data_IF_518258553417
#
_entry.id   IF_518258553417
#
_cell.length_a   1.000
_cell.length_b   1.000
_cell.length_c   1.000
_cell.angle_alpha   90.00
_cell.angle_beta   90.00
_cell.angle_gamma   90.00
#
_symmetry.space_group_name_H-M   'P 1'
#
loop_
_entity.id
_entity.type
_entity.pdbx_description
1 polymer ?
#
# COMPACT_ATOMS: atom_id res chain seq x y z
N UNK A 1 4.18 -34.14 -1.52
CA UNK A 1 4.30 -33.51 -2.55
C UNK A 1 3.68 -31.78 -1.82
N UNK A 2 4.61 -30.93 -1.05
CA UNK A 2 4.28 -30.00 -0.69
C UNK A 2 4.60 -28.63 -1.50
N UNK A 3 4.57 -28.16 -2.57
CA UNK A 3 5.13 -27.09 -3.41
C UNK A 3 5.16 -26.33 -2.79
N UNK A 4 6.40 -25.65 -2.34
CA UNK A 4 6.97 -24.23 -2.03
C UNK A 4 6.78 -23.54 -2.83
N UNK A 5 5.52 -22.94 -3.25
CA UNK A 5 5.07 -21.72 -4.39
C UNK A 5 6.60 -20.89 -3.79
N UNK A 6 7.89 -20.45 -4.26
CA UNK A 6 8.55 -19.58 -4.17
C UNK A 6 7.88 -18.26 -5.28
N UNK A 7 7.46 -17.53 -4.73
CA UNK A 7 7.23 -16.06 -5.18
C UNK A 7 8.39 -15.44 -6.52
N UNK A 8 8.79 -16.13 -7.42
CA UNK A 8 9.32 -15.62 -8.35
C UNK A 8 8.50 -15.01 -9.60
N UNK A 9 7.27 -14.76 -9.81
CA UNK A 9 6.48 -14.11 -10.53
C UNK A 9 6.37 -12.95 -10.32
N UNK A 10 5.73 -12.43 -9.33
CA UNK A 10 5.32 -11.23 -8.65
C UNK A 10 6.18 -10.03 -9.17
N UNK A 11 5.42 -9.31 -10.01
CA UNK A 11 6.34 -8.11 -10.03
C UNK A 11 6.48 -7.14 -8.85
N UNK A 12 7.25 -6.46 -8.13
CA UNK A 12 7.44 -5.58 -6.60
C UNK A 12 7.11 -4.63 -7.70
N UNK A 13 6.19 -3.95 -6.59
CA UNK A 13 5.83 -2.05 -6.86
C UNK A 13 7.16 -1.53 -6.75
N UNK A 14 7.36 -0.32 -7.33
CA UNK A 14 8.58 0.54 -6.97
C UNK A 14 9.08 1.14 -5.87
N UNK A 15 8.79 0.34 -4.75
CA UNK A 15 9.55 0.78 -3.58
C UNK A 15 11.05 1.06 -3.55
N UNK A 16 12.14 0.57 -4.06
CA UNK A 16 13.63 1.13 -4.47
C UNK A 16 13.51 2.14 -5.59
N UNK A 17 12.92 3.38 -5.79
CA UNK A 17 13.52 4.00 -6.57
C UNK A 17 14.46 5.70 -6.34
N UNK A 18 14.70 6.54 -7.31
CA UNK A 18 15.30 7.26 -6.91
C UNK A 18 14.54 8.52 -5.97
N UNK A 19 14.58 9.27 -5.18
CA UNK A 19 14.04 10.03 -4.99
C UNK A 19 13.16 10.74 -6.02
N UNK A 20 12.07 11.03 -5.61
CA UNK A 20 11.26 11.90 -6.28
C UNK A 20 11.34 13.60 -5.61
N UNK A 21 11.43 14.44 -6.68
CA UNK A 21 11.50 15.54 -6.48
C UNK A 21 10.25 16.16 -5.94
N UNK A 22 9.28 15.39 -6.07
CA UNK A 22 7.81 15.90 -5.67
C UNK A 22 7.21 14.45 -4.81
N UNK A 23 6.41 14.55 -3.95
CA UNK A 23 6.11 13.54 -3.51
C UNK A 23 4.99 13.59 -2.79
N UNK A 24 3.47 13.14 -2.94
CA UNK A 24 2.18 12.94 -2.28
C UNK A 24 2.25 11.37 -1.27
N UNK A 25 1.64 12.27 -0.12
CA UNK A 25 1.36 10.81 0.60
C UNK A 25 -0.47 10.86 1.17
N UNK A 26 -1.18 9.83 0.57
CA UNK A 26 -2.52 9.82 0.75
C UNK A 26 -2.54 8.62 1.80
N UNK A 27 -3.12 8.98 3.05
CA UNK A 27 -3.85 8.08 4.02
C UNK A 27 -5.39 8.22 3.75
N UNK A 28 -6.29 7.05 4.11
CA UNK A 28 -7.99 7.02 3.77
C UNK A 28 -8.23 5.59 4.50
N UNK A 29 -9.23 6.06 5.27
CA UNK A 29 -9.74 4.85 5.97
C UNK A 29 -11.17 4.30 4.91
N UNK A 30 -11.10 3.06 5.06
CA UNK A 30 -12.55 2.80 4.55
C UNK A 30 -13.42 2.30 5.63
N UNK A 31 -14.41 2.87 5.30
CA UNK A 31 -15.74 2.97 5.76
C UNK A 31 -16.82 1.61 5.65
N UNK A 32 -17.34 1.50 6.64
CA UNK A 32 -18.49 0.41 6.69
C UNK A 32 -19.08 -0.03 5.53
N UNK A 33 -18.60 -1.52 4.82
CA UNK A 33 -19.17 -1.71 3.33
C UNK A 33 -18.54 -0.94 1.90
N UNK A 34 -17.86 -0.11 2.15
CA UNK A 34 -16.78 0.49 1.42
C UNK A 34 -15.36 -0.38 0.90
N UNK A 35 -15.62 -1.86 1.29
CA UNK A 35 -15.19 -3.14 0.60
C UNK A 35 -14.57 -3.57 -0.97
N UNK A 36 -16.07 -3.49 -1.18
CA UNK A 36 -16.07 -3.84 -2.79
C UNK A 36 -15.55 -2.31 -4.28
N UNK A 37 -15.84 -1.31 -3.37
CA UNK A 37 -15.33 -0.29 -4.40
C UNK A 37 -13.58 0.01 -4.07
N UNK A 38 -13.33 -0.52 -3.10
CA UNK A 38 -11.80 -0.76 -2.72
C UNK A 38 -11.40 -1.90 -3.51
N UNK A 39 -11.73 -2.90 -3.69
CA UNK A 39 -11.30 -4.03 -4.54
C UNK A 39 -11.75 -4.11 -5.96
N UNK A 40 -12.58 -3.22 -6.26
CA UNK A 40 -12.83 -3.18 -7.88
C UNK A 40 -12.42 -1.63 -8.32
N UNK A 41 -11.73 -1.08 -7.59
CA UNK A 41 -10.87 -0.46 -8.02
C UNK A 41 -10.10 -0.40 -9.47
N UNK A 42 -11.09 0.40 -10.59
CA UNK A 42 -10.00 -0.40 -11.71
C UNK A 42 -8.78 -0.29 -12.20
N UNK A 43 -8.27 -1.46 -12.83
CA UNK A 43 -6.84 -1.19 -12.94
C UNK A 43 -5.89 -1.12 -11.96
N UNK A 44 -6.22 -0.73 -10.83
CA UNK A 44 -5.42 -0.53 -9.57
C UNK A 44 -4.61 0.96 -9.82
N UNK A 45 -3.46 0.46 -9.02
CA UNK A 45 -2.35 1.82 -8.76
C UNK A 45 -1.66 1.59 -10.23
N UNK A 46 -1.61 0.59 -10.71
CA UNK A 46 -0.71 0.62 -11.91
C UNK A 46 -1.24 0.93 -13.07
N UNK A 47 -2.61 0.61 -12.62
CA UNK A 47 -3.68 1.22 -14.18
C UNK A 47 -3.64 3.13 -14.35
N UNK A 48 -3.56 3.21 -12.85
CA UNK A 48 -3.37 4.80 -12.61
C UNK A 48 -2.13 5.43 -13.00
N UNK A 49 -1.61 4.94 -12.54
CA UNK A 49 0.33 5.30 -12.72
C UNK A 49 0.35 5.52 -14.42
N UNK A 50 -0.40 4.63 -15.65
CA UNK A 50 0.02 4.60 -16.48
C UNK A 50 -0.89 5.59 -17.20
N UNK A 51 -2.47 5.52 -17.02
CA UNK A 51 -3.20 6.64 -17.23
C UNK A 51 -2.88 8.18 -16.75
N UNK A 52 -2.53 8.60 -15.79
CA UNK A 52 -1.98 9.79 -15.82
C UNK A 52 -0.71 9.98 -16.02
N UNK A 53 0.48 9.18 -15.94
CA UNK A 53 1.61 9.41 -16.99
C UNK A 53 1.80 9.19 -18.28
N UNK A 54 1.46 9.04 -18.94
CA UNK A 54 1.44 8.29 -20.52
C UNK A 54 1.54 9.81 -21.32
N UNK A 55 0.64 11.05 -20.47
CA UNK A 55 1.26 11.89 -21.47
C UNK A 55 2.48 12.75 -21.01
N UNK A 56 3.57 12.13 -19.85
CA UNK A 56 4.89 12.42 -19.68
C UNK A 56 5.72 11.22 -19.00
N UNK A 57 5.99 10.66 -20.53
CA UNK A 57 7.09 9.39 -20.05
C UNK A 57 8.23 9.84 -19.27
N UNK A 58 8.63 10.56 -19.45
CA UNK A 58 9.94 11.20 -18.71
C UNK A 58 9.43 11.62 -17.28
N UNK A 59 8.68 11.83 -16.86
CA UNK A 59 8.16 12.60 -15.62
C UNK A 59 8.07 11.64 -14.59
N UNK A 60 8.97 10.46 -14.44
CA UNK A 60 8.75 9.04 -13.71
C UNK A 60 7.84 9.18 -12.60
N UNK A 61 6.69 9.14 -12.77
CA UNK A 61 5.26 9.00 -11.81
C UNK A 61 5.39 7.53 -11.25
N UNK A 62 5.27 7.40 -10.59
CA UNK A 62 5.33 5.96 -9.56
C UNK A 62 4.01 5.95 -8.32
N UNK A 63 3.76 4.82 -7.91
CA UNK A 63 2.47 4.77 -6.83
C UNK A 63 2.91 3.63 -5.98
N UNK A 64 2.84 3.86 -5.22
CA UNK A 64 2.97 2.58 -4.35
C UNK A 64 2.05 2.36 -3.19
N UNK A 65 0.90 1.51 -3.17
CA UNK A 65 -0.03 1.26 -2.50
C UNK A 65 0.30 0.33 -1.05
N UNK A 66 0.02 0.87 0.19
CA UNK A 66 0.16 0.14 1.14
C UNK A 66 -1.36 -0.32 1.75
N UNK A 67 -1.62 -1.45 2.74
CA UNK A 67 -2.76 -1.81 2.94
C UNK A 67 -2.59 -2.45 4.97
N UNK A 68 -2.77 -1.32 5.35
CA UNK A 68 -3.14 -1.48 7.01
C UNK A 68 -3.39 -2.86 7.52
N UNK A 69 -3.06 -3.32 8.57
CA UNK A 69 -3.15 -4.50 9.43
C UNK A 69 -4.94 -4.84 9.05
N UNK A 70 -5.87 -3.47 10.25
CA UNK A 70 -7.01 -3.78 9.91
C UNK A 70 -7.74 -4.07 8.49
N UNK A 71 -7.09 -3.32 7.94
CA UNK A 71 -7.73 -3.14 6.28
C UNK A 71 -7.34 -4.67 5.70
N UNK A 72 -6.36 -5.23 5.83
CA UNK A 72 -5.88 -6.62 5.29
C UNK A 72 -6.74 -7.26 5.70
N UNK A 73 -7.16 -7.73 6.66
CA UNK A 73 -8.36 -8.39 7.51
C UNK A 73 -9.78 -8.44 6.52
N UNK A 74 -10.04 -7.17 6.18
CA UNK A 74 -11.32 -6.85 5.58
C UNK A 74 -11.37 -6.90 4.02
N UNK A 75 -9.85 -6.59 3.33
CA UNK A 75 -9.92 -6.73 2.02
C UNK A 75 -9.58 -7.82 1.49
N UNK A 76 -8.45 -8.87 2.24
CA UNK A 76 -7.32 -9.82 1.21
C UNK A 76 -7.64 -11.13 1.80
N UNK A 77 -8.10 -11.85 1.66
CA UNK A 77 -8.09 -13.40 1.97
C UNK A 77 -6.74 -13.98 1.58
N UNK A 78 -5.96 -14.34 2.75
CA UNK A 78 -4.73 -14.34 2.61
C UNK A 78 -3.48 -14.56 3.18
N UNK A 79 -2.59 -15.18 3.86
CA UNK A 79 -1.91 -15.16 4.50
C UNK A 79 -1.72 -13.85 5.04
N UNK A 80 -1.84 -13.44 6.59
CA UNK A 80 -1.31 -12.46 6.98
C UNK A 80 0.28 -11.92 7.32
N UNK A 81 0.97 -11.15 5.94
CA UNK A 81 2.32 -10.48 6.56
C UNK A 81 2.65 -10.86 7.86
N UNK A 82 3.62 -11.47 8.46
CA UNK A 82 4.10 -12.00 9.68
C UNK A 82 4.47 -10.67 10.78
N UNK A 83 5.04 -9.49 10.54
CA UNK A 83 5.90 -8.46 10.98
C UNK A 83 4.32 -6.82 10.40
N UNK A 84 3.11 -7.38 9.32
CA UNK A 84 1.89 -7.13 9.68
C UNK A 84 0.93 -6.36 11.16
N UNK A 85 0.89 -5.40 11.74
CA UNK A 85 0.66 -5.28 12.78
C UNK A 85 0.25 -3.50 12.82
N UNK A 86 -1.22 -2.84 13.82
CA UNK A 86 -1.17 -1.88 13.74
C UNK A 86 0.13 -1.06 14.20
N UNK A 87 0.16 0.23 13.99
CA UNK A 87 1.60 0.73 14.49
C UNK A 87 1.17 0.74 15.79
N UNK A 88 2.73 0.35 16.67
CA UNK A 88 2.66 0.31 17.99
C UNK A 88 3.66 1.77 18.71
N UNK A 89 2.64 2.15 19.28
CA UNK A 89 2.85 3.80 20.03
C UNK A 89 3.84 3.37 20.46
N UNK A 90 5.33 4.75 20.45
CA UNK A 90 6.31 4.82 20.80
C UNK A 90 6.38 5.61 22.16
N UNK A 91 5.91 5.74 23.37
CA UNK A 91 5.82 6.13 24.02
C UNK A 91 7.54 6.85 24.78
N UNK A 92 8.08 7.18 24.78
CA UNK A 92 9.58 8.08 25.58
C UNK A 92 9.60 9.16 26.48
N UNK A 93 10.29 9.45 27.12
CA UNK A 93 9.83 10.09 28.44
C UNK A 93 10.29 11.57 28.03
N UNK A 94 10.64 12.18 26.60
CA UNK A 94 10.91 13.73 25.84
C UNK A 94 9.81 13.33 24.64
N UNK A 95 9.70 12.13 24.10
CA UNK A 95 9.07 11.92 22.64
C UNK A 95 7.89 11.26 22.92
N UNK A 96 6.60 11.49 22.24
CA UNK A 96 5.68 10.51 21.55
C UNK A 96 5.65 10.33 19.96
N UNK A 97 5.03 9.13 19.40
CA UNK A 97 4.74 8.75 18.37
C UNK A 97 3.18 8.44 18.11
N UNK A 98 2.23 8.92 17.89
CA UNK A 98 1.16 8.99 18.23
C UNK A 98 0.94 7.12 17.22
N UNK A 99 0.10 6.64 17.55
CA UNK A 99 -0.75 5.65 16.77
C UNK A 99 -2.42 6.55 16.50
N UNK A 100 -2.03 6.76 15.16
CA UNK A 100 -3.42 7.33 14.43
C UNK A 100 -3.65 7.39 13.34
N UNK A 101 -4.83 6.64 13.04
CA UNK A 101 -5.89 6.62 11.25
C UNK A 101 -5.83 7.68 11.48
N UNK A 102 -6.21 9.22 10.27
CA UNK A 102 -6.54 9.92 9.97
C UNK A 102 -7.88 10.11 10.36
#
# INVERSE_FOLDING_TARGET
>A
MTSSMRSADAQPQPVLGPPAPVAVFLVVTIEPGGEPAVRDLPAGPAGLVRAVGFPSPDGGLCCVAGVGSPAWDRLLTGPHPQELHPFRELARPRRRSSSRPP
#
